data_IF_845371196215
#
_entry.id   IF_845371196215
#
_cell.length_a   1.000
_cell.length_b   1.000
_cell.length_c   1.000
_cell.angle_alpha   90.00
_cell.angle_beta   90.00
_cell.angle_gamma   90.00
#
_symmetry.space_group_name_H-M   'P 1'
#
loop_
_entity.id
_entity.type
_entity.pdbx_description
1 polymer ?
#
# COMPACT_ATOMS: atom_id res chain seq x y z
N UNK A 1 16.92 7.47 17.67
CA UNK A 1 17.48 7.07 16.52
C UNK A 1 16.65 7.31 15.31
N UNK A 2 16.81 8.49 14.75
CA UNK A 2 15.71 9.16 13.62
C UNK A 2 16.45 8.55 12.46
N UNK A 3 15.76 7.40 11.96
CA UNK A 3 15.89 6.65 10.91
C UNK A 3 14.64 7.16 9.54
N UNK A 4 15.49 8.81 9.58
CA UNK A 4 14.71 9.16 8.04
C UNK A 4 15.34 8.02 7.14
N UNK A 5 14.26 7.00 6.84
CA UNK A 5 14.08 6.33 5.54
C UNK A 5 14.35 6.72 4.42
N UNK A 6 15.16 7.19 3.80
CA UNK A 6 15.78 7.58 2.66
C UNK A 6 14.71 7.40 1.33
N UNK A 7 13.89 7.87 0.74
CA UNK A 7 13.16 8.02 -0.19
C UNK A 7 13.67 7.07 -1.23
N UNK A 8 15.17 6.56 -1.24
CA UNK A 8 15.89 5.51 -2.52
C UNK A 8 15.69 3.83 -1.62
N UNK A 9 15.16 3.83 -0.50
CA UNK A 9 15.26 2.80 0.74
C UNK A 9 13.66 2.47 0.49
N UNK A 10 12.64 3.90 1.17
CA UNK A 10 11.07 3.14 0.48
C UNK A 10 11.12 3.06 -0.85
N UNK A 11 11.33 3.64 -1.92
CA UNK A 11 11.45 2.83 -3.28
C UNK A 11 11.25 1.33 -3.43
N UNK A 12 12.65 0.79 -3.51
CA UNK A 12 12.82 -0.34 -3.09
C UNK A 12 12.09 -1.46 -2.80
N UNK A 13 12.14 -0.99 -1.09
CA UNK A 13 11.33 -2.02 -0.28
C UNK A 13 9.61 -1.95 -0.61
N UNK A 14 9.03 -0.85 -1.52
CA UNK A 14 7.94 -1.47 -2.12
C UNK A 14 7.85 -1.79 -3.36
N UNK A 15 8.95 -2.15 -3.88
CA UNK A 15 8.90 -2.31 -5.18
C UNK A 15 9.16 -4.44 -5.29
N UNK A 16 9.82 -4.28 -3.78
CA UNK A 16 9.80 -5.95 -3.59
C UNK A 16 8.34 -6.23 -3.10
N UNK A 17 7.75 -5.78 -2.16
CA UNK A 17 6.68 -5.73 -2.11
C UNK A 17 5.36 -5.87 -3.32
N UNK A 18 5.72 -5.09 -3.62
CA UNK A 18 4.69 -5.13 -5.14
C UNK A 18 4.88 -6.48 -5.92
N UNK A 19 6.35 -6.88 -6.06
CA UNK A 19 6.11 -8.04 -6.28
C UNK A 19 6.03 -8.91 -6.10
N UNK A 20 5.87 -9.18 -4.41
CA UNK A 20 4.92 -10.66 -3.91
C UNK A 20 3.91 -10.30 -3.64
N UNK A 21 3.19 -9.11 -4.32
CA UNK A 21 1.88 -9.64 -4.38
C UNK A 21 0.95 -9.77 -5.44
N UNK A 22 2.01 -10.25 -6.63
CA UNK A 22 1.75 -10.68 -7.79
C UNK A 22 1.95 -12.50 -7.88
N UNK A 23 2.45 -13.15 -6.09
CA UNK A 23 2.62 -14.25 -5.97
C UNK A 23 1.33 -14.79 -5.18
N UNK A 24 0.73 -15.73 -5.09
CA UNK A 24 -0.29 -16.12 -4.07
C UNK A 24 0.04 -16.54 -2.80
N UNK A 25 1.36 -17.15 -2.83
CA UNK A 25 1.80 -17.83 -1.51
C UNK A 25 2.65 -16.71 -0.92
N UNK A 26 2.90 -15.92 -1.52
CA UNK A 26 3.31 -14.01 -0.58
C UNK A 26 2.41 -13.05 -0.35
N UNK A 27 1.53 -13.18 -0.91
CA UNK A 27 -0.03 -12.04 -1.03
C UNK A 27 0.13 -11.55 0.10
N UNK A 28 -0.28 -12.53 0.84
CA UNK A 28 -0.55 -12.62 2.43
C UNK A 28 0.34 -11.93 3.16
N UNK A 29 1.44 -12.19 3.29
CA UNK A 29 2.60 -11.15 3.92
C UNK A 29 2.95 -9.81 3.04
N UNK A 30 2.68 -9.74 2.13
CA UNK A 30 2.94 -8.23 0.83
C UNK A 30 1.87 -7.21 1.73
N UNK A 31 0.66 -7.74 1.60
CA UNK A 31 -0.69 -6.88 1.67
C UNK A 31 -0.62 -6.39 3.15
N UNK A 32 0.22 -7.08 4.58
CA UNK A 32 0.22 -6.97 5.79
C UNK A 32 1.03 -5.79 5.54
N UNK A 33 2.44 -5.78 4.64
CA UNK A 33 3.16 -4.91 5.21
C UNK A 33 2.35 -3.53 3.79
N UNK A 34 1.86 -3.71 3.27
CA UNK A 34 1.04 -2.40 2.59
C UNK A 34 0.59 -1.86 3.32
N UNK A 35 -0.60 -2.77 4.37
CA UNK A 35 -1.31 -2.17 5.51
C UNK A 35 -0.85 -1.45 6.40
N UNK A 36 0.45 -2.11 6.84
CA UNK A 36 1.51 -0.90 7.78
C UNK A 36 2.12 -0.26 7.41
N UNK A 37 2.31 0.21 5.61
CA UNK A 37 3.10 1.25 5.21
C UNK A 37 2.06 2.29 5.32
N UNK A 38 0.34 1.65 4.89
CA UNK A 38 -0.69 2.60 4.50
C UNK A 38 -1.25 3.11 5.94
N UNK A 39 -0.52 2.99 6.86
CA UNK A 39 -0.63 3.25 7.79
C UNK A 39 0.65 4.61 8.54
N UNK A 40 1.50 4.96 7.55
CA UNK A 40 2.41 5.67 7.52
C UNK A 40 1.97 6.44 7.18
N UNK A 41 1.94 7.93 7.46
CA UNK A 41 1.57 9.44 6.75
C UNK A 41 2.58 9.46 5.62
N UNK A 42 3.59 8.77 5.67
CA UNK A 42 5.19 9.40 4.78
C UNK A 42 4.75 8.51 3.28
N UNK A 43 3.78 7.30 3.44
CA UNK A 43 3.02 6.53 2.13
C UNK A 43 2.41 7.35 1.16
N UNK A 44 2.04 8.36 1.54
CA UNK A 44 0.81 9.55 0.59
C UNK A 44 1.60 10.61 0.50
N UNK A 45 2.98 10.74 0.20
CA UNK A 45 3.41 11.60 -0.54
C UNK A 45 3.55 11.31 -2.24
N UNK A 46 3.24 12.72 -2.56
CA UNK A 46 2.52 12.56 -4.56
C UNK A 46 3.42 11.60 -5.40
N UNK A 47 4.79 11.72 -4.72
CA UNK A 47 5.88 10.57 -5.39
C UNK A 47 5.53 9.33 -5.86
N UNK A 48 4.73 9.10 -4.65
CA UNK A 48 4.12 7.27 -4.17
C UNK A 48 2.41 7.49 -4.66
N UNK A 49 1.80 8.28 -4.53
CA UNK A 49 0.71 8.32 -4.77
C UNK A 49 -0.12 7.57 -6.15
N UNK A 50 0.82 8.05 -7.16
CA UNK A 50 0.58 6.94 -8.61
C UNK A 50 0.94 5.73 -8.10
N UNK A 51 1.79 4.74 -7.94
CA UNK A 51 2.66 4.16 -7.36
C UNK A 51 1.44 3.36 -6.66
N UNK A 52 0.71 3.69 -5.41
CA UNK A 52 -0.11 3.43 -4.24
C UNK A 52 -1.04 2.81 -5.14
N UNK A 53 -2.01 3.88 -6.21
CA UNK A 53 -2.78 3.42 -6.79
C UNK A 53 -2.74 2.02 -8.34
N UNK A 54 -1.64 2.53 -8.36
CA UNK A 54 -1.44 1.18 -9.70
C UNK A 54 -1.44 -0.31 -9.09
N UNK A 55 -0.91 -0.54 -7.59
CA UNK A 55 -0.95 -1.51 -6.78
C UNK A 55 -1.69 -1.56 -6.24
N UNK A 56 -2.64 -0.71 -5.73
CA UNK A 56 -4.53 -1.08 -5.42
C UNK A 56 -5.51 -2.08 -7.01
N UNK A 57 -5.00 -1.34 -8.05
CA UNK A 57 -5.47 -1.85 -9.04
C UNK A 57 -5.05 -3.58 -9.31
N UNK A 58 -3.81 -3.40 -8.69
CA UNK A 58 -3.52 -5.08 -8.89
C UNK A 58 -3.89 -5.71 -8.15
N UNK A 59 -4.04 -5.54 -7.17
CA UNK A 59 -4.64 -6.21 -5.43
C UNK A 59 -6.11 -5.86 -5.95
N UNK A 60 -6.77 -5.31 -6.46
CA UNK A 60 -8.40 -5.77 -6.67
C UNK A 60 -8.19 -7.09 -7.67
N UNK A 61 -7.40 -6.67 -9.01
CA UNK A 61 -7.50 -8.11 -10.00
C UNK A 61 -7.17 -9.11 -9.23
N UNK A 62 -5.81 -9.13 -8.10
CA UNK A 62 -5.97 -10.43 -7.80
C UNK A 62 -6.62 -10.80 -6.61
N UNK A 63 -7.15 -10.31 -5.83
CA UNK A 63 -7.98 -10.48 -4.77
C UNK A 63 -9.37 -11.35 -5.35
N UNK A 64 -9.77 -11.22 -6.67
CA UNK A 64 -11.13 -12.17 -7.20
C UNK A 64 -10.35 -13.23 -7.66
N UNK A 65 -9.20 -13.13 -8.05
CA UNK A 65 -8.60 -14.46 -8.63
C UNK A 65 -8.01 -16.13 -7.61
N UNK A 66 -8.50 -16.93 -8.24
CA UNK A 66 -8.43 -18.30 -7.38
C UNK A 66 -7.20 -18.09 -6.87
N UNK A 67 -6.83 -18.70 -5.15
CA UNK A 67 -5.73 -18.96 -4.77
C UNK A 67 -4.98 -17.43 -4.12
N UNK A 68 -5.80 -16.38 -4.21
CA UNK A 68 -5.55 -15.09 -3.35
C UNK A 68 -6.72 -14.95 -2.30
N UNK A 69 -5.90 -14.44 -0.93
CA UNK A 69 -6.78 -13.65 -0.29
C UNK A 69 -7.97 -12.91 0.23
N UNK A 70 -9.15 -13.14 -0.88
CA UNK A 70 -10.08 -11.55 -0.87
C UNK A 70 -10.17 -11.07 -0.17
N UNK A 71 -10.16 -11.58 1.34
CA UNK A 71 -10.39 -10.92 2.39
C UNK A 71 -9.75 -9.39 2.95
N UNK A 72 -8.43 -10.06 2.79
CA UNK A 72 -7.06 -9.49 2.85
C UNK A 72 -7.11 -8.88 1.83
N UNK A 73 -7.01 -8.30 0.37
CA UNK A 73 -7.00 -7.80 -0.27
C UNK A 73 -7.78 -6.83 -0.28
N UNK A 74 -9.53 -7.10 0.01
CA UNK A 74 -10.26 -5.63 0.31
C UNK A 74 -10.43 -4.68 1.80
N UNK A 75 -9.58 -5.31 2.18
CA UNK A 75 -9.27 -4.72 3.79
C UNK A 75 -8.04 -3.74 3.51
N UNK A 76 -7.00 -4.49 2.59
CA UNK A 76 -5.99 -3.10 2.07
C UNK A 76 -6.29 -2.24 1.25
N UNK A 77 -7.30 -2.26 0.65
CA UNK A 77 -8.17 -0.93 -0.38
C UNK A 77 -8.79 -0.23 0.83
N UNK A 78 -9.39 -0.48 1.94
CA UNK A 78 -10.22 -0.22 2.34
C UNK A 78 -9.33 0.83 3.44
N UNK A 79 -8.47 0.39 3.92
CA UNK A 79 -6.97 0.73 4.48
C UNK A 79 -6.99 2.18 4.05
N UNK A 80 -6.27 2.60 2.55
CA UNK A 80 -5.89 3.12 1.46
C UNK A 80 -6.96 4.32 1.21
N UNK A 81 -8.12 4.01 1.18
CA UNK A 81 -9.13 4.69 1.63
C UNK A 81 -9.36 5.73 2.78
N UNK A 82 -9.34 5.10 3.90
CA UNK A 82 -9.60 5.66 5.08
C UNK A 82 -7.80 6.94 5.64
N UNK A 83 -7.27 6.55 4.86
CA UNK A 83 -5.68 6.86 5.02
C UNK A 83 -5.54 8.38 3.92
N UNK A 84 -6.46 7.93 2.64
CA UNK A 84 -6.66 9.37 1.76
C UNK A 84 -7.36 10.35 2.80
N UNK A 85 -8.62 9.72 3.01
CA UNK A 85 -9.55 10.89 3.18
C UNK A 85 -8.86 11.94 4.17
N UNK A 86 -8.31 11.14 5.56
CA UNK A 86 -7.25 11.66 6.18
C UNK A 86 -6.32 12.54 5.73
N UNK A 87 -5.51 12.56 5.01
CA UNK A 87 -4.35 13.08 4.16
C UNK A 87 -5.28 14.53 3.47
N UNK A 88 -7.00 14.37 3.06
CA UNK A 88 -7.44 15.02 2.36
C UNK A 88 -7.79 16.33 3.27
N UNK A 89 -7.99 15.52 4.45
CA UNK A 89 -8.56 16.59 5.70
C UNK A 89 -7.11 17.28 6.38
N UNK A 90 -6.47 16.69 6.60
CA UNK A 90 -5.29 17.01 7.09
C UNK A 90 -5.01 18.76 6.25
N UNK A 91 -5.19 18.47 4.66
CA UNK A 91 -4.68 19.79 3.45
C UNK A 91 -5.86 20.40 3.33
N UNK A 92 -7.00 20.19 4.30
CA UNK A 92 -8.49 21.11 3.73
C UNK A 92 -8.36 22.01 4.72
N UNK A 93 -7.93 21.78 5.77
CA UNK A 93 -7.55 22.68 7.36
C UNK A 93 -6.32 24.08 7.14
N UNK A 94 -5.92 24.25 6.38
CA UNK A 94 -5.38 25.58 5.78
C UNK A 94 -5.77 26.63 5.00
#
# INVERSE_FOLDING_TARGET
MSGATDPQTLFRHYAIVYMSLKDPVSFVNACRELIEWCSDVRAFQRSFEENLITTLRVVVTLAVTEGYDQLLGARLIACCHRSRDRLNAANAGE
#
